data_IF_739019945655
#
_entry.id   IF_739019945655
#
_cell.length_a   1.000
_cell.length_b   1.000
_cell.length_c   1.000
_cell.angle_alpha   90.00
_cell.angle_beta   90.00
_cell.angle_gamma   90.00
#
_symmetry.space_group_name_H-M   'P 1'
#
loop_
_entity.id
_entity.type
_entity.pdbx_description
1 polymer ?
#
# COMPACT_ATOMS: atom_id res chain seq x y z
N UNK A 1 -14.31 5.15 4.88
CA UNK A 1 -13.19 4.91 3.67
C UNK A 1 -12.10 5.29 4.18
N UNK A 2 -11.03 4.23 3.96
CA UNK A 2 -9.68 4.66 4.60
C UNK A 2 -9.04 4.31 3.01
N UNK A 3 -8.17 6.01 3.13
CA UNK A 3 -7.57 5.93 2.08
C UNK A 3 -5.83 5.73 2.57
N UNK A 4 -4.94 4.52 1.78
CA UNK A 4 -4.08 3.91 1.55
C UNK A 4 -3.46 4.44 0.52
N UNK A 5 -2.02 4.86 0.71
CA UNK A 5 -0.88 5.37 -0.15
C UNK A 5 0.55 5.07 0.13
N UNK A 6 0.63 3.80 -0.70
CA UNK A 6 2.10 3.26 -0.51
C UNK A 6 2.93 3.54 -1.63
N UNK A 7 4.07 4.32 -0.78
CA UNK A 7 5.49 4.37 -1.89
C UNK A 7 6.57 3.50 -1.63
N UNK A 8 7.01 2.70 -2.83
CA UNK A 8 8.13 1.89 -3.04
C UNK A 8 9.01 2.08 -3.55
N UNK A 9 10.43 2.65 -3.54
CA UNK A 9 11.31 2.17 -4.56
C UNK A 9 11.43 0.76 -5.08
N UNK A 10 11.68 0.77 -6.13
CA UNK A 10 11.49 0.08 -6.94
C UNK A 10 13.29 -0.47 -8.10
N UNK A 11 13.71 -1.68 -8.65
CA UNK A 11 14.57 -1.76 -9.10
C UNK A 11 15.62 -1.01 -8.69
N UNK A 12 17.00 -0.75 -9.54
CA UNK A 12 17.85 0.19 -8.67
C UNK A 12 17.98 0.58 -7.93
N UNK A 13 16.83 1.88 -7.22
CA UNK A 13 16.65 2.77 -6.24
C UNK A 13 15.95 1.72 -5.28
N UNK A 14 15.66 0.93 -5.04
CA UNK A 14 15.65 -0.64 -4.39
C UNK A 14 16.23 -0.22 -3.05
N UNK A 15 15.15 0.25 -1.81
CA UNK A 15 16.32 0.41 -0.85
C UNK A 15 15.87 -0.95 0.83
N UNK A 16 14.92 -1.61 0.41
CA UNK A 16 13.99 -2.68 1.05
C UNK A 16 13.22 -2.26 2.01
N UNK A 17 12.76 -1.18 1.72
CA UNK A 17 11.89 -0.42 2.22
C UNK A 17 10.62 0.22 1.52
N UNK A 18 9.88 0.32 1.81
CA UNK A 18 8.76 1.25 1.88
C UNK A 18 7.89 2.14 2.86
N UNK A 19 7.59 3.37 2.59
CA UNK A 19 6.12 3.76 2.89
C UNK A 19 4.88 3.45 2.85
N UNK A 20 3.79 3.84 3.80
CA UNK A 20 2.70 3.48 4.21
C UNK A 20 2.22 4.67 4.77
N UNK A 21 1.29 5.68 4.24
CA UNK A 21 0.07 6.59 4.81
C UNK A 21 -1.29 6.01 4.91
N UNK A 22 -1.98 5.72 5.75
CA UNK A 22 -3.36 6.00 6.11
C UNK A 22 -4.14 7.14 6.47
N UNK A 23 -4.96 7.26 5.64
CA UNK A 23 -5.93 8.55 5.83
C UNK A 23 -7.56 7.85 6.36
N UNK A 24 -7.97 8.13 7.71
CA UNK A 24 -8.76 7.59 8.50
C UNK A 24 -9.91 8.64 8.23
N UNK A 25 -11.20 8.38 8.10
CA UNK A 25 -12.55 8.86 7.26
C UNK A 25 -13.15 10.47 7.93
N UNK A 26 -12.25 10.75 9.17
CA UNK A 26 -12.47 11.92 9.80
C UNK A 26 -10.99 12.92 9.85
N UNK A 27 -9.91 12.47 8.64
CA UNK A 27 -9.35 13.41 8.07
C UNK A 27 -7.90 12.77 8.78
N UNK A 28 -7.94 11.85 9.90
CA UNK A 28 -6.69 11.72 10.48
C UNK A 28 -5.80 10.97 9.70
N UNK A 29 -4.58 11.58 9.64
CA UNK A 29 -3.20 11.01 8.48
C UNK A 29 -2.11 10.39 9.26
N UNK A 30 -1.59 9.29 9.13
CA UNK A 30 -0.58 8.81 9.94
C UNK A 30 0.56 7.85 9.34
N UNK A 31 1.94 8.57 8.85
CA UNK A 31 2.64 7.78 8.08
C UNK A 31 3.94 6.95 8.56
N UNK A 32 3.54 5.80 8.10
CA UNK A 32 4.96 5.08 8.60
C UNK A 32 5.73 4.62 7.63
N UNK A 33 6.69 5.28 8.10
CA UNK A 33 8.23 5.31 6.74
C UNK A 33 9.00 3.97 7.24
N UNK A 34 9.41 4.08 6.22
CA UNK A 34 10.92 3.13 6.09
C UNK A 34 10.61 1.41 6.67
N UNK A 35 9.23 1.07 6.28
CA UNK A 35 9.19 -0.53 6.61
C UNK A 35 9.71 -1.53 5.47
N UNK A 36 9.83 -2.75 6.44
CA UNK A 36 10.81 -3.70 5.49
C UNK A 36 9.53 -4.16 4.74
N UNK A 37 10.39 -4.64 3.26
CA UNK A 37 9.10 -5.35 2.42
C UNK A 37 10.08 -6.82 2.58
N UNK A 38 9.26 -7.53 1.62
CA UNK A 38 9.78 -8.67 1.54
C UNK A 38 11.12 -8.97 1.15
N UNK A 39 12.27 -9.77 1.37
CA UNK A 39 13.40 -9.82 0.53
C UNK A 39 13.04 -10.23 -1.25
N UNK A 40 13.90 -9.54 -2.67
CA UNK A 40 14.04 -9.97 -3.42
C UNK A 40 12.50 -9.64 -4.29
N UNK A 41 11.85 -8.24 -3.69
CA UNK A 41 10.85 -7.69 -4.19
C UNK A 41 11.52 -6.37 -4.56
N UNK A 42 11.88 -6.52 -6.29
CA UNK A 42 11.99 -5.34 -6.97
C UNK A 42 11.42 -4.94 -7.74
N UNK A 43 10.20 -5.98 -8.14
CA UNK A 43 9.36 -4.87 -9.29
C UNK A 43 7.89 -5.45 -8.75
N UNK A 44 7.08 -4.28 -9.10
CA UNK A 44 5.39 -4.62 -9.06
C UNK A 44 4.58 -5.69 -9.58
N UNK A 45 4.80 -6.76 -9.52
CA UNK A 45 3.91 -7.82 -10.52
C UNK A 45 2.46 -7.57 -10.11
N UNK A 46 1.83 -7.23 -9.07
CA UNK A 46 0.88 -7.53 -8.72
C UNK A 46 -0.23 -5.98 -7.36
N UNK A 47 -1.17 -5.72 -7.81
CA UNK A 47 -1.78 -5.20 -7.10
C UNK A 47 -3.66 -5.58 -6.59
N UNK A 48 -3.26 -5.99 -5.96
CA UNK A 48 -5.09 -6.47 -5.43
C UNK A 48 -5.48 -6.52 -3.70
N UNK A 49 -6.77 -6.62 -3.59
CA UNK A 49 -7.09 -6.41 -2.42
C UNK A 49 -7.50 -7.82 -2.21
N UNK A 50 -6.90 -8.43 -1.06
CA UNK A 50 -7.16 -10.12 -0.46
C UNK A 50 -8.46 -9.53 1.11
N UNK A 51 -9.41 -9.79 1.18
CA UNK A 51 -10.06 -10.29 2.36
C UNK A 51 -9.63 -11.85 3.14
N UNK A 52 -9.33 -11.68 4.15
CA UNK A 52 -9.04 -12.76 4.94
C UNK A 52 -10.15 -13.30 6.58
N UNK A 53 -11.43 -12.47 5.85
CA UNK A 53 -12.51 -12.56 6.92
C UNK A 53 -12.72 -13.94 7.48
N UNK A 54 -12.67 -14.02 8.40
CA UNK A 54 -13.86 -15.46 9.12
C UNK A 54 -15.03 -15.62 8.58
N UNK A 55 -15.53 -14.65 8.72
CA UNK A 55 -17.22 -14.56 8.57
C UNK A 55 -17.63 -13.66 7.29
N UNK A 56 -18.66 -14.09 7.07
CA UNK A 56 -19.55 -13.58 5.58
C UNK A 56 -19.07 -11.82 5.82
N UNK A 57 -18.36 -11.37 4.80
CA UNK A 57 -19.22 -10.07 5.24
C UNK A 57 -18.70 -8.87 3.41
N UNK A 58 -19.11 -7.80 3.12
CA UNK A 58 -18.86 -6.96 1.74
C UNK A 58 -18.02 -5.93 2.06
N UNK A 59 -16.35 -5.65 0.85
CA UNK A 59 -15.78 -5.23 1.42
C UNK A 59 -15.79 -3.91 -0.09
N UNK A 60 -16.20 -3.02 -0.33
CA UNK A 60 -15.67 -1.85 -1.37
C UNK A 60 -14.32 -1.27 -1.69
N UNK A 61 -14.07 -1.78 -2.50
CA UNK A 61 -12.87 -0.91 -3.24
C UNK A 61 -12.89 -0.20 -3.97
N UNK A 62 -12.12 1.58 -3.84
CA UNK A 62 -12.58 2.32 -5.32
C UNK A 62 -11.39 3.17 -4.90
N UNK A 63 -11.11 4.23 -5.95
CA UNK A 63 -9.40 4.95 -6.28
C UNK A 63 -8.16 4.30 -6.35
N UNK A 64 -8.33 3.26 -6.91
CA UNK A 64 -7.35 2.33 -7.31
C UNK A 64 -6.51 3.00 -8.22
N UNK A 65 -4.99 3.64 -8.36
CA UNK A 65 -4.24 4.41 -9.03
C UNK A 65 -2.99 3.28 -8.29
N UNK A 66 -1.90 3.32 -9.86
CA UNK A 66 -0.59 2.62 -9.81
C UNK A 66 0.02 3.14 -10.68
N UNK A 67 0.91 4.14 -10.11
CA UNK A 67 2.19 5.11 -11.37
C UNK A 67 3.29 5.63 -10.63
N UNK A 68 3.95 5.35 -10.94
CA UNK A 68 5.63 5.84 -10.72
C UNK A 68 5.03 7.35 -9.77
N UNK A 69 5.71 7.94 -8.56
CA UNK A 69 6.57 9.13 -7.81
C UNK A 69 6.63 9.94 -8.85
N UNK A 70 6.08 11.23 -8.80
CA UNK A 70 7.07 12.12 -9.83
C UNK A 70 7.99 12.85 -8.94
#
# INVERSE_FOLDING_TARGET
WVRCEVTVPLAEDNQGTFDLKLTLADGTAKTFAGLAHEPGFDRLDWVGFVSVAADKCVTFVDDIEVRPVE
#
